data_IF_842544251471
#
_entry.id   IF_842544251471
#
_cell.length_a   1.000
_cell.length_b   1.000
_cell.length_c   1.000
_cell.angle_alpha   90.00
_cell.angle_beta   90.00
_cell.angle_gamma   90.00
#
_symmetry.space_group_name_H-M   'P 1'
#
loop_
_entity.id
_entity.type
_entity.pdbx_description
1 polymer ?
#
# COMPACT_ATOMS: atom_id res chain seq x y z
N UNK A 1 13.77 54.79 -67.69
CA UNK A 1 14.35 54.95 -66.60
C UNK A 1 14.81 54.50 -66.18
N UNK A 2 16.06 54.08 -65.68
CA UNK A 2 17.08 53.87 -64.58
C UNK A 2 17.75 55.21 -64.14
N UNK A 3 18.10 55.15 -62.63
CA UNK A 3 19.31 54.12 -62.26
C UNK A 3 19.03 54.12 -60.88
N UNK A 4 19.15 53.17 -59.88
CA UNK A 4 20.92 52.83 -59.18
C UNK A 4 21.32 53.10 -57.74
N UNK A 5 21.04 52.00 -56.84
CA UNK A 5 22.85 52.33 -55.83
C UNK A 5 22.56 52.97 -54.82
N UNK A 6 22.54 52.39 -53.63
CA UNK A 6 24.63 52.53 -52.70
C UNK A 6 24.30 51.43 -51.42
N UNK A 7 25.20 50.57 -51.29
CA UNK A 7 25.12 49.42 -50.49
C UNK A 7 25.97 50.46 -49.13
N UNK A 8 26.31 50.35 -47.73
CA UNK A 8 27.73 50.26 -47.33
C UNK A 8 27.38 50.29 -45.55
N UNK A 9 27.50 49.06 -45.15
CA UNK A 9 28.43 48.73 -43.59
C UNK A 9 29.67 49.85 -42.72
N UNK A 10 29.36 49.33 -42.11
CA UNK A 10 29.98 49.32 -40.24
C UNK A 10 30.32 51.18 -39.89
N UNK A 11 30.41 51.05 -38.34
CA UNK A 11 31.50 51.69 -37.33
C UNK A 11 30.19 51.19 -36.20
N UNK A 12 31.36 50.49 -35.12
CA UNK A 12 31.17 50.40 -33.77
C UNK A 12 31.15 51.88 -32.88
N UNK A 13 30.64 51.21 -31.43
CA UNK A 13 30.71 52.05 -30.47
C UNK A 13 30.20 51.06 -29.43
N UNK A 14 30.60 50.23 -28.60
CA UNK A 14 30.15 49.66 -26.66
C UNK A 14 29.90 50.66 -25.62
N UNK A 15 28.87 49.89 -25.39
CA UNK A 15 28.72 50.59 -23.68
C UNK A 15 28.05 49.73 -23.12
N UNK A 16 28.68 49.49 -21.70
CA UNK A 16 27.99 48.53 -20.50
C UNK A 16 27.29 48.73 -20.25
N UNK A 17 26.55 47.54 -19.44
CA UNK A 17 25.89 47.30 -18.90
C UNK A 17 26.09 47.37 -17.19
N UNK A 18 25.75 47.80 -16.23
CA UNK A 18 26.49 47.44 -14.86
C UNK A 18 25.82 46.20 -13.55
N UNK A 19 26.02 45.81 -12.76
CA UNK A 19 25.94 44.52 -11.99
C UNK A 19 25.17 44.29 -10.88
N UNK A 20 24.45 43.66 -10.50
CA UNK A 20 23.42 43.80 -9.05
C UNK A 20 24.03 43.76 -7.88
N UNK A 21 23.18 44.63 -7.20
CA UNK A 21 23.72 45.27 -5.62
C UNK A 21 23.24 44.05 -4.39
N UNK A 22 23.98 43.13 -3.68
CA UNK A 22 24.08 42.55 -2.40
C UNK A 22 23.43 43.62 -1.54
N UNK A 23 22.61 43.60 -0.81
CA UNK A 23 21.94 44.28 0.66
C UNK A 23 22.25 43.38 1.92
N UNK A 24 22.59 44.10 2.79
CA UNK A 24 23.39 43.63 3.80
C UNK A 24 22.44 43.79 5.11
N UNK A 25 22.58 42.56 6.49
CA UNK A 25 22.10 42.93 7.58
C UNK A 25 22.09 43.88 8.30
N UNK A 26 20.88 44.58 9.35
CA UNK A 26 21.88 45.72 10.06
C UNK A 26 21.80 44.74 11.40
N UNK A 27 23.21 45.57 12.30
CA UNK A 27 23.31 45.52 13.59
C UNK A 27 22.67 46.30 14.47
N UNK A 28 21.69 46.06 15.84
CA UNK A 28 21.50 47.14 16.29
C UNK A 28 22.04 46.55 18.16
N UNK A 29 22.36 47.64 19.00
CA UNK A 29 23.39 47.75 20.21
C UNK A 29 22.36 47.00 21.05
N UNK A 30 23.63 46.74 22.52
CA UNK A 30 22.99 46.04 23.62
C UNK A 30 22.21 47.20 24.43
N UNK A 31 21.27 46.28 25.39
CA UNK A 31 20.99 47.00 26.74
C UNK A 31 21.01 45.63 27.76
N UNK A 32 21.65 45.79 28.47
CA UNK A 32 21.48 44.83 29.60
C UNK A 32 20.21 44.99 30.45
N UNK A 33 19.48 44.12 31.22
CA UNK A 33 19.25 43.97 32.77
C UNK A 33 18.46 42.46 32.74
N UNK A 34 18.78 42.25 33.96
CA UNK A 34 18.78 40.19 34.46
C UNK A 34 17.41 39.74 34.70
N UNK A 35 16.68 38.50 34.31
CA UNK A 35 16.32 38.07 35.24
C UNK A 35 15.90 37.08 34.50
N UNK A 36 16.53 35.55 35.00
CA UNK A 36 15.76 34.08 35.30
C UNK A 36 15.15 33.67 34.32
N UNK A 37 15.31 32.45 33.56
CA UNK A 37 14.24 31.89 32.88
C UNK A 37 15.09 30.57 32.32
N UNK A 38 14.86 29.14 32.77
CA UNK A 38 15.32 28.16 32.29
C UNK A 38 15.41 27.55 30.57
N UNK A 39 16.53 26.52 30.72
CA UNK A 39 16.90 26.91 28.87
C UNK A 39 15.75 25.61 28.52
N UNK A 40 15.09 26.17 27.67
CA UNK A 40 14.03 25.45 26.58
C UNK A 40 15.11 24.81 25.72
N UNK A 41 15.37 23.67 25.84
CA UNK A 41 16.09 22.78 24.36
C UNK A 41 15.88 22.98 22.94
N UNK A 42 16.46 23.78 22.40
CA UNK A 42 15.72 24.17 21.07
C UNK A 42 15.94 22.76 20.32
N UNK A 43 15.28 22.16 19.30
CA UNK A 43 14.99 21.10 18.34
C UNK A 43 16.32 21.24 17.40
N UNK A 44 17.36 21.09 17.44
CA UNK A 44 18.51 20.79 16.58
C UNK A 44 18.52 20.02 15.37
N UNK A 45 18.12 20.49 14.50
CA UNK A 45 17.61 19.75 12.98
C UNK A 45 19.59 18.70 12.87
N UNK A 46 20.41 19.67 13.06
CA UNK A 46 21.69 18.75 12.85
C UNK A 46 22.28 17.78 13.85
N UNK A 47 22.23 18.15 15.31
CA UNK A 47 22.07 17.02 16.38
C UNK A 47 21.35 15.53 15.59
N UNK A 48 19.74 15.92 15.31
CA UNK A 48 19.09 14.98 14.78
C UNK A 48 19.54 14.00 14.00
N UNK A 49 20.17 14.93 12.64
CA UNK A 49 20.95 13.57 11.81
C UNK A 49 22.44 13.58 11.99
N UNK A 50 22.49 13.36 12.98
CA UNK A 50 23.91 12.86 13.46
C UNK A 50 24.18 12.08 14.59
N UNK A 51 22.53 11.42 15.11
CA UNK A 51 22.71 10.46 16.07
C UNK A 51 22.95 9.23 15.14
N UNK A 52 23.63 8.48 16.46
CA UNK A 52 23.98 7.26 16.03
C UNK A 52 22.11 6.38 15.98
N UNK A 53 22.42 5.60 15.16
CA UNK A 53 20.78 4.85 14.84
C UNK A 53 20.54 3.89 15.92
N UNK A 54 19.67 2.90 16.20
CA UNK A 54 19.27 2.32 17.30
C UNK A 54 20.72 0.86 17.45
N UNK A 55 20.93 0.87 18.62
CA UNK A 55 22.21 0.23 18.68
C UNK A 55 21.98 -1.16 18.00
N UNK A 56 21.17 -1.80 18.44
CA UNK A 56 20.47 -3.34 18.38
C UNK A 56 19.29 -3.47 18.00
N UNK A 57 18.87 -2.83 16.76
CA UNK A 57 17.70 -3.19 16.00
C UNK A 57 17.33 -4.66 15.55
N UNK A 58 16.62 -5.62 16.32
CA UNK A 58 16.53 -6.65 16.22
C UNK A 58 17.24 -7.80 17.36
N UNK A 59 17.98 -7.15 18.04
CA UNK A 59 18.71 -8.34 19.15
C UNK A 59 18.14 -8.94 20.00
N UNK A 60 17.24 -8.36 20.26
CA UNK A 60 16.00 -8.99 21.41
C UNK A 60 14.70 -9.04 20.79
N UNK A 61 14.02 -10.37 20.81
CA UNK A 61 12.36 -10.44 20.71
C UNK A 61 11.63 -10.17 21.81
N UNK A 62 10.37 -9.75 21.16
CA UNK A 62 9.08 -9.72 22.15
C UNK A 62 8.84 -10.98 22.93
N UNK A 63 8.74 -11.06 23.70
CA UNK A 63 8.59 -12.65 24.54
C UNK A 63 6.81 -12.97 24.01
N UNK A 64 6.88 -14.43 24.21
CA UNK A 64 5.57 -14.72 23.92
C UNK A 64 4.66 -14.56 24.99
N UNK A 65 4.05 -14.06 25.31
CA UNK A 65 2.96 -13.38 26.38
C UNK A 65 1.82 -14.68 26.25
N UNK A 66 0.57 -14.69 27.44
CA UNK A 66 -0.27 -15.43 27.70
C UNK A 66 -1.30 -14.24 26.46
N UNK A 67 -2.39 -14.83 26.01
CA UNK A 67 -3.10 -14.12 24.79
C UNK A 67 -4.14 -13.14 26.20
N UNK A 68 -4.33 -12.01 25.29
CA UNK A 68 -5.18 -10.63 26.39
C UNK A 68 -4.11 -10.15 27.38
N UNK A 69 -2.72 -11.14 27.78
CA UNK A 69 -2.30 -10.14 29.45
C UNK A 69 -1.57 -8.65 29.04
N UNK A 70 -2.06 -7.71 28.24
CA UNK A 70 -2.17 -6.47 28.25
C UNK A 70 -3.77 -5.51 27.95
N UNK A 71 -4.58 -6.50 27.88
CA UNK A 71 -6.09 -6.12 27.88
C UNK A 71 -6.40 -5.39 28.89
N UNK A 72 -7.13 -3.98 28.66
CA UNK A 72 -7.51 -2.90 30.04
C UNK A 72 -6.33 -2.19 30.19
N UNK A 73 -5.14 -2.02 29.70
CA UNK A 73 -3.96 -0.95 29.70
C UNK A 73 -4.50 -0.19 28.42
N UNK A 74 -3.78 0.85 28.99
CA UNK A 74 -3.32 1.77 27.65
C UNK A 74 -2.05 2.40 27.93
N UNK A 75 -1.59 2.16 26.43
CA UNK A 75 -0.04 1.95 26.66
C UNK A 75 0.19 3.67 25.78
N UNK A 76 1.84 4.16 26.03
CA UNK A 76 1.90 5.51 25.17
C UNK A 76 3.50 4.95 25.16
N UNK A 77 4.17 4.83 23.70
CA UNK A 77 5.27 4.89 23.29
C UNK A 77 5.97 6.04 23.52
N UNK A 78 7.36 6.37 23.70
CA UNK A 78 7.71 7.62 23.53
C UNK A 78 9.71 7.90 23.60
N UNK A 79 10.13 8.39 22.63
CA UNK A 79 11.49 7.87 21.73
C UNK A 79 11.48 6.90 21.32
N UNK A 80 12.75 6.52 20.87
CA UNK A 80 13.11 5.73 20.23
C UNK A 80 13.73 4.44 20.92
N UNK A 81 13.59 3.14 20.66
CA UNK A 81 13.34 2.00 21.53
C UNK A 81 15.00 1.25 20.79
N UNK A 82 15.55 0.59 21.84
CA UNK A 82 17.03 0.18 21.86
C UNK A 82 17.05 -1.02 20.87
N UNK A 83 15.95 -2.18 21.27
CA UNK A 83 16.14 -3.25 20.35
C UNK A 83 15.26 -3.61 19.69
N UNK A 84 13.97 -2.85 20.01
CA UNK A 84 12.61 -3.56 19.28
C UNK A 84 12.32 -2.25 18.14
N UNK A 85 11.62 -2.19 17.00
CA UNK A 85 11.41 -1.31 16.25
C UNK A 85 9.92 -1.14 16.92
N UNK A 86 9.64 0.34 17.15
CA UNK A 86 8.35 1.27 17.57
C UNK A 86 7.36 0.38 17.09
N UNK A 87 7.25 0.26 15.45
CA UNK A 87 6.04 -0.20 15.05
C UNK A 87 5.83 -1.95 15.63
N UNK A 88 6.67 -2.55 15.53
CA UNK A 88 7.06 -3.58 16.03
C UNK A 88 6.57 -4.18 17.65
N UNK A 89 6.89 -2.72 18.74
CA UNK A 89 6.48 -2.85 19.71
C UNK A 89 5.00 -2.40 19.73
N UNK A 90 4.35 -1.26 19.03
CA UNK A 90 3.27 -1.12 19.16
C UNK A 90 2.31 -1.97 18.82
N UNK A 91 2.39 -3.02 17.56
CA UNK A 91 2.33 -4.40 17.19
C UNK A 91 2.06 -5.54 18.32
N UNK A 92 3.03 -5.45 18.80
CA UNK A 92 3.13 -6.42 20.24
C UNK A 92 1.62 -6.16 21.02
N UNK A 93 1.89 -4.56 21.59
CA UNK A 93 0.91 -4.14 22.50
C UNK A 93 -0.62 -4.42 22.00
N UNK A 94 -0.92 -4.22 20.68
CA UNK A 94 -1.60 -4.01 20.46
C UNK A 94 -2.42 -6.39 20.08
N UNK A 95 -1.39 -6.77 19.28
CA UNK A 95 -1.42 -8.29 19.91
C UNK A 95 -1.81 -8.98 21.17
N UNK A 96 -1.06 -7.93 22.31
CA UNK A 96 -1.63 -8.96 23.44
C UNK A 96 -3.19 -8.09 24.19
N UNK A 97 -3.80 -7.12 23.61
CA UNK A 97 -4.63 -6.19 24.29
C UNK A 97 -4.61 -5.15 24.53
N UNK A 98 -3.49 -4.64 24.51
CA UNK A 98 -3.20 -3.13 25.31
C UNK A 98 -4.15 -2.15 24.17
N UNK A 99 -4.22 -1.11 24.14
CA UNK A 99 -5.10 -0.19 23.57
C UNK A 99 -3.57 1.14 23.97
N UNK A 100 -3.02 1.21 22.51
CA UNK A 100 -1.42 2.40 22.22
C UNK A 100 -2.55 3.65 21.80
N UNK A 101 -2.16 4.69 22.52
CA UNK A 101 -2.68 5.66 21.82
C UNK A 101 -1.02 6.92 22.10
N UNK A 102 -1.20 8.08 20.97
CA UNK A 102 -0.47 8.58 20.93
C UNK A 102 0.52 9.41 21.61
N UNK A 103 -0.56 10.04 22.78
CA UNK A 103 -0.21 11.26 23.50
C UNK A 103 -0.47 10.47 24.50
N UNK A 104 0.30 10.73 25.62
CA UNK A 104 0.08 10.53 27.16
C UNK A 104 -1.02 10.94 27.82
N UNK A 105 -2.06 10.56 28.62
CA UNK A 105 -3.76 10.86 28.79
C UNK A 105 -3.62 10.34 30.56
N UNK A 106 -4.79 10.92 31.14
CA UNK A 106 -4.80 10.31 32.39
C UNK A 106 -5.76 9.25 32.64
N UNK A 107 -5.36 8.48 31.52
CA UNK A 107 -6.37 7.22 31.17
C UNK A 107 -5.28 6.27 30.70
N UNK A 108 -3.94 6.75 30.75
CA UNK A 108 -2.46 6.00 30.23
C UNK A 108 -2.78 4.79 31.11
N UNK A 109 -2.46 3.63 31.08
CA UNK A 109 -1.52 3.07 32.40
C UNK A 109 -0.25 3.10 32.64
N UNK A 110 0.56 3.03 31.57
CA UNK A 110 2.22 2.67 31.01
C UNK A 110 2.62 3.85 30.39
N UNK A 111 3.82 4.42 30.22
CA UNK A 111 4.19 4.87 29.38
C UNK A 111 5.92 4.37 29.23
N UNK A 112 5.90 3.79 28.17
CA UNK A 112 7.38 3.38 27.58
C UNK A 112 8.43 4.81 27.04
N UNK A 113 9.23 4.62 28.09
CA UNK A 113 10.52 5.40 27.92
C UNK A 113 11.40 4.62 26.57
N UNK A 114 11.83 5.26 25.73
CA UNK A 114 12.68 5.16 24.77
C UNK A 114 13.82 6.40 24.67
N UNK A 115 15.11 6.37 24.08
CA UNK A 115 16.09 7.12 24.04
C UNK A 115 15.10 8.57 24.16
N UNK A 116 15.38 9.86 24.20
CA UNK A 116 15.41 11.06 24.10
C UNK A 116 13.43 11.21 23.82
N UNK A 117 12.44 11.02 24.83
CA UNK A 117 11.72 11.19 24.96
C UNK A 117 11.01 13.01 24.61
N UNK A 118 10.22 13.28 23.57
CA UNK A 118 10.07 14.59 23.27
C UNK A 118 9.59 15.60 24.74
N UNK A 119 9.96 16.77 24.66
CA UNK A 119 9.78 17.54 25.84
C UNK A 119 8.61 17.47 26.14
N UNK A 120 7.45 17.52 25.24
CA UNK A 120 6.14 17.67 25.61
C UNK A 120 5.64 16.61 26.02
N UNK A 121 5.95 15.18 25.76
CA UNK A 121 5.66 14.17 26.37
C UNK A 121 6.07 13.76 28.12
N UNK A 122 7.44 14.52 28.40
CA UNK A 122 7.66 14.47 29.53
C UNK A 122 7.30 15.52 30.34
N UNK A 123 6.77 16.64 29.89
CA UNK A 123 6.16 17.57 31.09
C UNK A 123 4.88 16.80 30.81
N UNK A 124 4.11 16.22 29.97
CA UNK A 124 2.70 15.49 30.52
C UNK A 124 2.84 14.65 31.52
N UNK A 125 3.64 13.54 31.39
CA UNK A 125 4.21 12.85 32.11
C UNK A 125 4.49 13.01 33.23
N UNK A 126 5.16 14.09 33.78
CA UNK A 126 5.43 14.85 35.33
C UNK A 126 3.93 15.43 36.02
N UNK A 127 3.85 15.78 35.19
CA UNK A 127 2.00 16.88 35.62
C UNK A 127 1.18 16.12 35.76
N UNK A 128 0.73 14.82 35.22
CA UNK A 128 -0.15 13.65 35.52
C UNK A 128 0.17 12.39 36.09
N UNK A 129 1.88 12.36 36.97
CA UNK A 129 2.38 11.28 37.67
C UNK A 129 2.14 10.00 37.15
N UNK A 130 2.35 9.80 35.75
CA UNK A 130 2.30 8.58 34.87
C UNK A 130 3.12 7.46 35.54
N UNK A 131 3.05 6.33 35.42
CA UNK A 131 4.15 5.31 35.57
C UNK A 131 4.61 5.22 34.63
N UNK A 132 5.57 4.82 34.23
CA UNK A 132 6.91 4.53 33.45
C UNK A 132 7.83 3.26 32.92
N UNK A 133 7.61 3.04 31.74
CA UNK A 133 8.47 1.53 32.01
C UNK A 133 9.50 2.00 30.68
N UNK A 134 10.28 0.96 31.17
CA UNK A 134 12.10 0.91 29.92
C UNK A 134 11.43 0.07 28.70
N UNK A 135 12.29 -0.26 28.00
CA UNK A 135 11.94 -1.38 26.97
C UNK A 135 11.65 -2.90 27.23
N UNK A 136 12.96 -3.08 28.70
CA UNK A 136 12.89 -4.50 29.36
C UNK A 136 11.72 -4.36 30.13
N UNK A 137 11.16 -3.64 30.91
CA UNK A 137 9.69 -3.56 31.76
C UNK A 137 8.66 -3.80 30.78
N UNK A 138 8.33 -3.19 29.85
CA UNK A 138 7.33 -3.87 28.60
C UNK A 138 7.60 -5.03 28.29
N UNK A 139 8.84 -6.43 28.34
CA UNK A 139 9.13 -7.24 27.80
C UNK A 139 8.89 -8.17 28.82
N UNK A 140 8.84 -7.59 30.33
CA UNK A 140 8.50 -8.37 31.57
C UNK A 140 7.46 -8.19 31.46
N UNK A 141 6.56 -7.06 31.13
CA UNK A 141 4.74 -7.14 31.46
C UNK A 141 4.21 -7.84 31.08
N UNK A 142 4.84 -8.57 29.45
CA UNK A 142 4.00 -9.14 28.32
C UNK A 142 4.69 -10.67 28.83
N UNK A 143 5.58 -11.12 29.56
CA UNK A 143 6.39 -12.26 29.96
C UNK A 143 5.66 -12.84 31.40
N UNK A 144 5.11 -11.97 31.85
CA UNK A 144 5.17 -12.40 33.77
C UNK A 144 3.44 -12.25 34.13
N UNK A 145 2.37 -11.56 33.12
CA UNK A 145 1.34 -11.12 33.10
C UNK A 145 0.16 -12.04 32.81
N UNK A 146 -0.18 -13.12 33.49
CA UNK A 146 -1.63 -14.03 33.58
C UNK A 146 -2.04 -13.53 32.12
N UNK A 147 -3.26 -14.51 31.80
CA UNK A 147 -4.26 -14.51 30.74
C UNK A 147 -5.11 -13.63 31.02
N UNK A 148 -5.64 -12.40 30.39
CA UNK A 148 -6.67 -11.75 30.62
C UNK A 148 -7.97 -12.10 31.08
N UNK A 149 -8.77 -12.02 31.98
CA UNK A 149 -10.16 -12.18 32.69
C UNK A 149 -11.23 -11.25 32.32
N UNK A 150 -10.72 -9.97 31.68
CA UNK A 150 -11.38 -9.33 31.49
C UNK A 150 -12.66 -9.59 30.40
N UNK A 151 -14.23 -9.29 30.78
CA UNK A 151 -15.15 -9.99 30.70
C UNK A 151 -15.13 -9.20 28.94
N UNK A 152 -14.84 -8.13 29.11
CA UNK A 152 -14.45 -7.45 27.33
C UNK A 152 -14.18 -7.88 26.31
N UNK A 153 -12.64 -8.28 26.49
CA UNK A 153 -11.29 -9.34 25.98
C UNK A 153 -12.33 -10.61 25.72
N UNK A 154 -12.34 -11.25 26.55
CA UNK A 154 -13.00 -12.65 26.35
C UNK A 154 -14.75 -12.59 25.38
N UNK A 155 -15.79 -11.76 25.69
CA UNK A 155 -16.84 -11.15 24.68
C UNK A 155 -16.21 -10.77 23.09
N UNK A 156 -14.90 -10.07 23.44
CA UNK A 156 -14.69 -9.52 21.89
C UNK A 156 -13.99 -11.11 21.16
N UNK A 157 -13.15 -11.85 21.69
CA UNK A 157 -12.73 -13.15 21.66
C UNK A 157 -13.31 -13.71 20.95
N UNK A 158 -14.44 -14.42 21.77
CA UNK A 158 -16.07 -15.11 21.57
C UNK A 158 -16.71 -14.86 20.52
N UNK A 159 -16.88 -13.57 19.93
CA UNK A 159 -17.02 -12.46 18.88
C UNK A 159 -16.38 -12.67 17.78
N UNK A 160 -15.04 -12.65 17.60
CA UNK A 160 -14.24 -12.64 16.90
C UNK A 160 -14.54 -13.91 16.41
N UNK A 161 -14.25 -15.25 17.31
CA UNK A 161 -14.49 -16.98 17.04
C UNK A 161 -15.75 -17.00 16.20
N UNK A 162 -16.75 -16.77 16.82
CA UNK A 162 -18.52 -17.07 15.86
C UNK A 162 -18.08 -16.31 14.31
N UNK A 163 -17.83 -15.25 14.32
CA UNK A 163 -17.85 -14.65 13.01
C UNK A 163 -17.00 -15.26 12.03
N UNK A 164 -15.14 -15.70 12.31
CA UNK A 164 -14.41 -16.75 11.56
C UNK A 164 -15.22 -18.11 11.25
N UNK A 165 -16.10 -18.73 12.24
CA UNK A 165 -16.77 -20.03 12.09
C UNK A 165 -17.58 -19.55 10.96
N UNK A 166 -18.73 -18.43 10.83
CA UNK A 166 -19.51 -18.22 9.89
C UNK A 166 -18.74 -17.88 8.69
N UNK A 167 -17.79 -17.12 8.71
CA UNK A 167 -17.13 -16.87 7.39
C UNK A 167 -16.50 -17.79 6.60
N UNK A 168 -16.00 -18.93 7.71
CA UNK A 168 -15.07 -20.59 7.35
C UNK A 168 -16.53 -21.09 6.26
N UNK A 169 -18.09 -21.40 7.09
CA UNK A 169 -18.90 -21.98 6.93
C UNK A 169 -19.88 -21.27 5.50
N UNK A 170 -19.67 -20.27 4.87
CA UNK A 170 -20.43 -19.79 4.18
C UNK A 170 -19.47 -20.03 2.90
N UNK A 171 -17.60 -19.91 2.73
CA UNK A 171 -16.76 -19.77 2.23
C UNK A 171 -16.50 -21.63 1.59
N UNK A 172 -17.04 -22.48 2.69
CA UNK A 172 -17.18 -23.80 2.03
C UNK A 172 -18.35 -23.96 1.27
N UNK A 173 -19.80 -23.19 1.57
CA UNK A 173 -21.03 -23.20 0.32
C UNK A 173 -20.95 -22.49 -0.49
N UNK A 174 -19.99 -21.53 -1.16
CA UNK A 174 -19.76 -21.23 -2.22
C UNK A 174 -18.99 -21.72 -2.80
N UNK A 175 -17.85 -22.87 -2.22
CA UNK A 175 -16.94 -23.62 -2.84
C UNK A 175 -17.68 -24.94 -3.23
N UNK A 176 -18.68 -25.18 -2.77
CA UNK A 176 -19.50 -26.40 -3.48
C UNK A 176 -20.30 -26.25 -4.44
N UNK A 177 -21.02 -24.78 -4.53
CA UNK A 177 -21.68 -24.88 -5.49
C UNK A 177 -20.66 -24.22 -6.67
N UNK A 178 -19.84 -23.79 -6.64
CA UNK A 178 -18.69 -23.93 -7.82
C UNK A 178 -17.97 -24.95 -7.71
N UNK A 179 -17.97 -26.02 -7.39
CA UNK A 179 -17.08 -27.27 -7.49
C UNK A 179 -18.70 -28.03 -8.80
N UNK A 180 -20.04 -27.67 -8.29
CA UNK A 180 -21.22 -28.35 -8.81
C UNK A 180 -21.42 -27.66 -10.31
N UNK A 181 -21.39 -26.48 -10.49
CA UNK A 181 -21.42 -25.47 -11.65
C UNK A 181 -20.16 -26.20 -12.38
N UNK A 182 -19.08 -26.09 -12.24
CA UNK A 182 -17.68 -26.61 -13.21
C UNK A 182 -17.85 -27.95 -13.13
N UNK A 183 -18.24 -28.98 -13.17
CA UNK A 183 -18.77 -30.15 -12.92
C UNK A 183 -19.96 -30.07 -14.31
N UNK A 184 -20.98 -29.12 -14.17
CA UNK A 184 -21.80 -29.43 -15.62
C UNK A 184 -21.04 -28.37 -16.75
N UNK A 185 -20.33 -27.86 -16.95
CA UNK A 185 -19.78 -26.65 -17.67
C UNK A 185 -18.39 -27.54 -18.15
N UNK A 186 -18.12 -28.82 -17.58
CA UNK A 186 -17.03 -29.81 -17.87
C UNK A 186 -17.32 -30.99 -18.87
N UNK A 187 -18.70 -30.72 -19.81
CA UNK A 187 -18.40 -32.05 -20.73
C UNK A 187 -17.78 -31.95 -21.94
N UNK A 188 -16.93 -31.04 -22.00
CA UNK A 188 -16.16 -31.04 -23.58
C UNK A 188 -14.75 -30.01 -23.00
N UNK A 189 -13.68 -30.91 -22.04
CA UNK A 189 -12.39 -30.57 -22.75
C UNK A 189 -11.68 -32.07 -21.16
N UNK A 190 -10.46 -32.88 -21.86
CA UNK A 190 -10.25 -33.55 -21.20
C UNK A 190 -8.61 -33.15 -21.14
N UNK A 191 -8.34 -32.18 -20.49
CA UNK A 191 -6.98 -32.01 -19.67
C UNK A 191 -6.73 -32.11 -18.28
N UNK A 192 -5.64 -33.18 -17.88
CA UNK A 192 -5.61 -33.88 -16.69
C UNK A 192 -5.47 -32.74 -15.86
N UNK A 193 -6.70 -33.03 -14.50
CA UNK A 193 -6.86 -32.12 -13.28
C UNK A 193 -5.72 -32.77 -12.60
N UNK A 194 -4.66 -31.70 -12.06
CA UNK A 194 -4.19 -32.41 -10.84
C UNK A 194 -4.94 -32.26 -9.70
N UNK A 195 -4.71 -33.37 -8.70
CA UNK A 195 -5.58 -33.53 -7.80
C UNK A 195 -5.38 -31.81 -7.04
N UNK A 196 -7.07 -32.26 -6.23
CA UNK A 196 -7.34 -31.16 -5.65
C UNK A 196 -6.85 -30.68 -4.47
N UNK A 197 -5.79 -31.83 -3.70
CA UNK A 197 -5.13 -31.00 -2.86
C UNK A 197 -3.43 -31.03 -3.39
N UNK A 198 -3.02 -30.79 -4.29
CA UNK A 198 -1.79 -30.36 -4.84
C UNK A 198 -1.55 -28.35 -5.31
N UNK A 199 -2.72 -28.12 -4.63
CA UNK A 199 -2.70 -26.69 -5.09
C UNK A 199 -2.50 -26.07 -3.90
N UNK A 200 -1.34 -24.83 -4.32
CA UNK A 200 -0.45 -23.91 -3.22
C UNK A 200 -2.08 -23.56 -2.35
N UNK A 201 -2.11 -22.85 -1.15
CA UNK A 201 -2.66 -22.34 -0.23
C UNK A 201 -3.07 -20.79 -0.49
N UNK A 202 -2.39 -20.69 -1.47
CA UNK A 202 -2.48 -19.17 -1.84
C UNK A 202 -3.13 -18.91 -2.67
N UNK A 203 -3.32 -20.36 -3.71
CA UNK A 203 -4.07 -20.18 -5.16
C UNK A 203 -5.44 -20.74 -4.80
N UNK A 204 -5.49 -21.84 -3.76
CA UNK A 204 -6.86 -22.59 -3.17
C UNK A 204 -7.92 -21.57 -2.55
N UNK A 205 -6.86 -20.69 -1.71
CA UNK A 205 -7.70 -19.61 -0.59
C UNK A 205 -7.42 -18.16 -1.24
N UNK A 206 -7.39 -17.89 -2.69
CA UNK A 206 -7.38 -16.92 -3.36
C UNK A 206 -8.63 -16.14 -2.47
N UNK A 207 -8.59 -14.83 -3.16
CA UNK A 207 -10.13 -13.81 -2.18
C UNK A 207 -11.00 -13.94 -3.86
N UNK A 208 -12.03 -14.66 -3.40
CA UNK A 208 -13.26 -14.86 -4.72
C UNK A 208 -14.25 -13.73 -4.68
N UNK A 209 -14.83 -12.92 -3.53
CA UNK A 209 -15.47 -12.30 -3.06
C UNK A 209 -14.87 -11.05 -2.06
N UNK A 210 -15.53 -9.73 -2.41
CA UNK A 210 -14.82 -8.37 -1.64
C UNK A 210 -14.48 -8.62 -0.23
N UNK A 211 -15.68 -9.39 0.69
CA UNK A 211 -15.40 -9.94 1.97
C UNK A 211 -14.17 -11.04 2.01
N UNK A 212 -13.59 -11.35 1.31
CA UNK A 212 -12.75 -12.34 1.31
C UNK A 212 -11.36 -11.40 1.69
N UNK A 213 -11.17 -9.93 0.81
CA UNK A 213 -10.29 -9.42 1.05
C UNK A 213 -9.65 -8.69 2.54
N UNK A 214 -8.29 -9.15 2.72
CA UNK A 214 -8.00 -8.77 3.88
C UNK A 214 -7.21 -7.35 4.14
N UNK A 215 -7.91 -6.12 4.62
CA UNK A 215 -7.62 -5.09 4.87
C UNK A 215 -7.69 -4.52 3.51
N UNK A 216 -7.25 -3.04 3.03
CA UNK A 216 -7.82 -2.03 1.83
C UNK A 216 -9.49 -2.24 1.80
N UNK A 217 -10.20 -2.82 2.37
CA UNK A 217 -11.38 -2.78 1.57
C UNK A 217 -11.82 -1.36 0.97
N UNK A 218 -11.98 -0.43 1.10
CA UNK A 218 -12.25 1.05 0.90
C UNK A 218 -11.45 1.15 -0.22
N UNK A 219 -10.27 0.82 -0.87
CA UNK A 219 -9.73 0.65 -1.89
C UNK A 219 -9.65 0.21 -2.98
N UNK A 220 -10.14 -0.80 -2.87
CA UNK A 220 -10.92 -2.30 -3.70
C UNK A 220 -12.21 -2.28 -4.00
N UNK A 221 -13.42 -1.57 -2.92
CA UNK A 221 -14.60 -1.08 -3.34
C UNK A 221 -14.07 0.58 -4.53
N UNK A 222 -13.03 1.06 -4.28
CA UNK A 222 -12.77 2.16 -4.92
C UNK A 222 -12.15 2.07 -6.91
N UNK A 223 -11.36 0.61 -6.81
CA UNK A 223 -11.02 0.09 -7.83
C UNK A 223 -12.67 -0.02 -8.73
N UNK A 224 -13.40 -1.36 -7.77
CA UNK A 224 -14.81 -1.63 -8.18
C UNK A 224 -15.37 -0.27 -8.47
N UNK A 225 -15.97 0.17 -8.13
CA UNK A 225 -16.53 1.50 -8.53
C UNK A 225 -15.78 2.60 -9.85
N UNK A 226 -14.71 2.73 -9.96
CA UNK A 226 -14.28 3.08 -10.89
C UNK A 226 -13.98 2.30 -12.37
N UNK A 227 -13.88 0.62 -12.24
CA UNK A 227 -14.71 -0.20 -13.37
C UNK A 227 -15.70 -0.12 -14.28
N UNK A 228 -16.64 -0.13 -12.79
CA UNK A 228 -18.22 -0.31 -13.11
C UNK A 228 -18.57 1.19 -13.97
N UNK A 229 -18.20 2.38 -13.68
CA UNK A 229 -18.51 3.35 -14.14
C UNK A 229 -17.45 3.78 -15.19
N UNK A 230 -16.61 2.99 -15.74
CA UNK A 230 -14.99 3.22 -16.76
C UNK A 230 -15.94 3.32 -17.89
N UNK A 231 -16.89 2.67 -18.40
CA UNK A 231 -17.67 2.84 -19.84
C UNK A 231 -18.36 4.35 -20.58
N UNK A 232 -18.95 4.84 -19.02
CA UNK A 232 -19.59 5.70 -18.70
C UNK A 232 -18.72 6.87 -19.01
N UNK A 233 -17.31 6.90 -18.30
CA UNK A 233 -16.35 8.03 -18.25
C UNK A 233 -15.72 7.94 -19.87
N UNK A 234 -15.73 7.06 -20.70
CA UNK A 234 -15.22 6.48 -21.89
C UNK A 234 -16.18 7.52 -22.92
N UNK A 235 -17.75 7.46 -22.75
CA UNK A 235 -18.38 8.05 -23.14
C UNK A 235 -18.38 10.07 -23.40
N UNK A 236 -18.53 9.83 -22.46
CA UNK A 236 -18.18 11.41 -21.28
C UNK A 236 -16.84 11.79 -21.78
N UNK A 237 -16.18 11.14 -22.44
CA UNK A 237 -14.77 11.48 -23.29
C UNK A 237 -13.45 11.98 -21.72
N UNK A 238 -14.07 11.51 -20.87
CA UNK A 238 -12.72 11.47 -19.00
C UNK A 238 -12.89 13.63 -18.96
N UNK A 239 -14.22 13.89 -18.99
CA UNK A 239 -13.52 15.73 -18.44
C UNK A 239 -13.23 15.81 -17.43
N UNK A 240 -11.80 16.60 -17.63
CA UNK A 240 -10.87 17.12 -16.51
C UNK A 240 -11.01 18.36 -15.54
N UNK A 241 -12.07 17.61 -14.78
CA UNK A 241 -12.64 18.39 -13.42
C UNK A 241 -11.08 18.72 -12.87
N UNK A 242 -10.74 20.41 -12.60
CA UNK A 242 -9.77 20.80 -11.77
C UNK A 242 -9.56 20.06 -10.65
N UNK A 243 -10.21 19.05 -9.86
CA UNK A 243 -9.90 18.67 -8.46
C UNK A 243 -8.31 17.56 -9.00
N UNK A 244 -7.20 17.98 -8.31
CA UNK A 244 -6.02 17.40 -8.68
C UNK A 244 -5.82 15.75 -8.25
N UNK A 245 -7.23 15.19 -7.63
CA UNK A 245 -7.67 13.88 -7.00
C UNK A 245 -8.30 12.96 -7.22
N UNK A 246 -9.27 13.60 -8.49
CA UNK A 246 -10.82 12.77 -8.76
C UNK A 246 -9.96 11.40 -10.03
N UNK A 247 -10.32 10.39 -8.98
CA UNK A 247 -9.62 8.74 -9.84
C UNK A 247 -10.95 8.67 -11.08
N UNK A 248 -12.39 9.42 -10.99
CA UNK A 248 -13.22 9.14 -12.13
C UNK A 248 -12.98 9.72 -13.35
N UNK A 249 -11.48 10.99 -12.83
CA UNK A 249 -11.34 11.63 -14.69
C UNK A 249 -10.49 10.73 -15.26
N UNK A 250 -9.84 9.45 -14.46
CA UNK A 250 -8.21 8.93 -14.86
C UNK A 250 -9.04 7.82 -16.24
N UNK A 251 -8.25 7.72 -17.06
CA UNK A 251 -8.23 6.36 -18.05
C UNK A 251 -7.97 4.75 -17.74
N UNK A 252 -6.41 5.30 -16.19
CA UNK A 252 -6.29 3.89 -15.34
C UNK A 252 -5.61 4.52 -14.28
N UNK A 253 -5.36 3.53 -13.39
CA UNK A 253 -5.30 3.56 -11.93
C UNK A 253 -3.97 3.21 -11.55
N UNK A 254 -3.51 3.47 -10.69
CA UNK A 254 -2.01 3.19 -10.49
C UNK A 254 -2.14 2.77 -9.16
N UNK A 255 -1.89 1.55 -8.82
CA UNK A 255 -1.89 0.72 -7.30
C UNK A 255 -0.79 0.51 -6.90
N UNK A 256 -0.37 1.21 -5.63
CA UNK A 256 0.84 1.12 -5.10
C UNK A 256 1.01 0.94 -3.81
N UNK A 257 2.09 0.13 -3.14
CA UNK A 257 2.38 -0.47 -2.12
C UNK A 257 2.87 -1.13 -1.42
N UNK A 258 3.24 -1.65 -0.45
CA UNK A 258 4.30 -2.40 0.46
C UNK A 258 3.95 -3.60 -0.65
N UNK A 259 4.94 -5.04 -0.64
CA UNK A 259 4.89 -5.91 -1.50
C UNK A 259 4.10 -6.79 -0.45
N UNK A 260 3.56 -8.20 -1.19
CA UNK A 260 2.43 -9.22 -0.67
C UNK A 260 1.30 -8.32 0.23
N UNK A 261 1.04 -7.15 -0.02
CA UNK A 261 -0.54 -7.15 0.75
C UNK A 261 -1.73 -7.27 -0.07
N UNK A 262 -1.47 -8.06 -1.30
CA UNK A 262 -2.89 -8.01 -1.99
C UNK A 262 -2.90 -7.07 -3.00
N UNK A 263 -2.33 -6.58 -3.93
CA UNK A 263 -2.56 -5.54 -5.14
C UNK A 263 -2.69 -6.09 -6.00
N UNK A 264 -2.20 -6.96 -6.97
CA UNK A 264 -2.27 -7.94 -7.89
C UNK A 264 -3.78 -8.49 -7.71
N UNK A 265 -4.33 -9.68 -6.33
CA UNK A 265 -5.11 -10.45 -6.31
C UNK A 265 -6.45 -8.93 -6.43
N UNK A 266 -6.33 -7.83 -5.49
CA UNK A 266 -7.74 -6.91 -5.19
C UNK A 266 -7.60 -6.61 -6.54
N UNK A 267 -7.07 -6.35 -7.79
CA UNK A 267 -6.95 -5.59 -8.98
C UNK A 267 -7.41 -6.85 -9.80
N UNK A 268 -7.43 -8.40 -10.13
CA UNK A 268 -7.98 -9.13 -10.38
C UNK A 268 -9.51 -9.46 -10.14
N UNK A 269 -9.32 -9.56 -8.77
CA UNK A 269 -10.97 -9.72 -7.76
C UNK A 269 -11.44 -8.31 -8.21
N UNK A 270 -11.23 -7.14 -8.29
CA UNK A 270 -12.43 -5.99 -8.62
C UNK A 270 -12.57 -6.24 -9.93
N UNK A 271 -11.66 -6.21 -10.87
CA UNK A 271 -12.27 -6.31 -12.72
C UNK A 271 -13.16 -7.88 -12.67
N UNK A 272 -13.41 -9.14 -12.40
CA UNK A 272 -13.87 -10.21 -12.22
C UNK A 272 -15.17 -9.14 -11.57
N UNK A 273 -15.28 -9.04 -10.12
CA UNK A 273 -16.79 -8.43 -10.15
C UNK A 273 -17.42 -7.64 -10.50
N UNK A 274 -16.33 -6.54 -10.96
CA UNK A 274 -17.15 -5.33 -12.21
C UNK A 274 -17.59 -6.33 -13.77
N UNK A 275 -17.57 -7.28 -13.77
CA UNK A 275 -17.52 -8.09 -15.33
C UNK A 275 -16.91 -8.08 -16.33
N UNK A 276 -15.01 -7.47 -15.99
CA UNK A 276 -14.36 -7.64 -16.46
C UNK A 276 -13.77 -9.05 -16.55
N UNK A 277 -12.94 -9.37 -18.10
CA UNK A 277 -11.73 -9.96 -18.18
C UNK A 277 -10.46 -9.74 -17.58
N UNK A 278 -9.92 -10.22 -16.75
CA UNK A 278 -8.88 -9.16 -16.50
C UNK A 278 -7.22 -10.16 -17.15
N UNK A 279 -6.89 -9.49 -18.05
CA UNK A 279 -5.51 -9.79 -18.67
C UNK A 279 -4.10 -9.11 -18.29
N UNK A 280 -3.42 -10.45 -17.13
CA UNK A 280 -2.49 -9.74 -16.69
C UNK A 280 -1.09 -9.76 -17.42
N UNK A 281 -0.37 -8.50 -17.41
CA UNK A 281 0.98 -8.13 -18.59
C UNK A 281 1.99 -8.24 -17.12
N UNK A 282 3.29 -8.97 -17.01
CA UNK A 282 4.16 -8.34 -16.50
C UNK A 282 5.02 -7.03 -16.89
N UNK A 283 4.91 -6.31 -16.43
CA UNK A 283 5.87 -4.76 -17.32
C UNK A 283 7.44 -4.85 -17.87
N UNK A 284 7.87 -6.06 -16.97
CA UNK A 284 9.21 -6.35 -17.59
C UNK A 284 8.82 -7.41 -19.18
N UNK A 285 8.05 -7.78 -19.21
CA UNK A 285 7.57 -9.08 -20.63
C UNK A 285 7.05 -8.10 -21.47
N UNK A 286 6.83 -6.66 -21.37
CA UNK A 286 6.56 -5.50 -22.62
C UNK A 286 7.52 -5.16 -22.79
N UNK A 287 8.47 -5.69 -23.39
CA UNK A 287 9.88 -5.17 -24.11
C UNK A 287 9.87 -4.53 -25.07
N UNK A 288 10.24 -3.25 -25.38
CA UNK A 288 10.26 -2.52 -26.47
C UNK A 288 9.03 -1.80 -26.89
N UNK A 289 9.14 -0.75 -26.91
CA UNK A 289 8.36 0.56 -27.94
C UNK A 289 7.92 0.15 -29.45
N UNK A 290 8.63 -1.18 -29.96
CA UNK A 290 7.84 -1.41 -31.04
C UNK A 290 6.69 -2.23 -30.89
N UNK A 291 6.60 -3.06 -29.69
CA UNK A 291 5.13 -3.65 -29.59
C UNK A 291 4.21 -2.89 -28.78
N UNK A 292 4.31 -1.73 -28.09
CA UNK A 292 3.24 -0.93 -28.09
C UNK A 292 2.81 0.15 -28.89
N UNK A 293 3.90 0.18 -29.35
CA UNK A 293 3.46 1.35 -30.81
C UNK A 293 2.34 0.50 -31.82
N UNK A 294 2.63 -0.73 -32.58
CA UNK A 294 1.82 -1.87 -33.08
C UNK A 294 0.60 -2.22 -32.53
N UNK A 295 0.59 -2.09 -30.75
CA UNK A 295 -0.75 -2.05 -30.31
C UNK A 295 -1.69 -0.70 -30.06
N UNK A 296 -1.14 0.24 -30.60
CA UNK A 296 -1.66 1.83 -30.10
C UNK A 296 -2.11 2.10 -31.87
N UNK A 297 -1.97 1.53 -33.33
CA UNK A 297 -2.54 1.70 -33.89
C UNK A 297 -3.54 1.11 -35.01
N UNK A 298 -4.04 0.07 -33.72
CA UNK A 298 -5.55 -0.74 -34.06
C UNK A 298 -6.72 -0.27 -33.18
N UNK A 299 -7.45 0.19 -33.39
CA UNK A 299 -8.66 0.56 -32.93
C UNK A 299 -8.87 -1.19 -32.26
N UNK A 300 -8.70 -0.70 -30.62
CA UNK A 300 -9.23 -1.76 -29.92
C UNK A 300 -10.19 -2.71 -30.04
N UNK A 301 -9.89 -3.88 -31.07
CA UNK A 301 -10.61 -5.05 -31.61
C UNK A 301 -10.09 -6.12 -31.28
N UNK A 302 -8.33 -6.26 -31.71
CA UNK A 302 -7.62 -7.36 -31.66
C UNK A 302 -6.37 -6.73 -31.13
N UNK A 303 -5.52 -7.31 -29.68
CA UNK A 303 -4.12 -7.73 -29.93
C UNK A 303 -3.55 -8.39 -30.61
N UNK A 304 -3.97 -9.06 -32.02
CA UNK A 304 -3.25 -10.70 -32.17
C UNK A 304 -2.04 -10.45 -32.53
N UNK A 305 -1.34 -8.88 -33.02
CA UNK A 305 0.10 -9.31 -33.40
C UNK A 305 0.89 -9.02 -32.22
N UNK A 306 0.54 -8.81 -30.77
CA UNK A 306 1.30 -8.61 -29.69
C UNK A 306 1.73 -10.17 -29.38
N UNK A 307 0.66 -11.17 -28.75
CA UNK A 307 1.20 -12.55 -28.71
C UNK A 307 1.67 -13.67 -29.83
N UNK A 308 2.88 -13.16 -30.17
CA UNK A 308 3.86 -14.38 -30.50
C UNK A 308 4.09 -15.63 -29.93
N UNK A 309 3.59 -16.96 -30.83
CA UNK A 309 2.88 -17.91 -30.97
C UNK A 309 3.32 -18.87 -29.20
N UNK A 310 1.89 -19.51 -29.22
CA UNK A 310 1.73 -20.53 -28.15
C UNK A 310 1.07 -20.48 -26.73
N UNK A 311 -0.37 -19.28 -26.79
CA UNK A 311 -1.16 -19.36 -25.83
C UNK A 311 -1.98 -18.57 -26.67
N UNK A 312 -3.50 -19.38 -26.13
CA UNK A 312 -4.70 -19.25 -27.29
C UNK A 312 -5.43 -18.02 -26.97
N UNK A 313 -5.18 -17.79 -28.49
CA UNK A 313 -5.53 -15.98 -28.70
C UNK A 313 -7.27 -15.47 -28.32
N UNK A 314 -7.20 -14.77 -27.35
CA UNK A 314 -8.80 -14.34 -26.41
C UNK A 314 -8.52 -13.05 -27.18
N UNK A 315 -9.42 -12.76 -28.20
CA UNK A 315 -9.83 -11.18 -28.98
C UNK A 315 -10.01 -10.60 -27.80
N UNK A 316 -9.72 -9.11 -27.82
CA UNK A 316 -9.98 -8.15 -26.71
C UNK A 316 -11.40 -7.69 -26.99
N UNK A 317 -12.06 -8.24 -26.53
CA UNK A 317 -13.47 -7.57 -26.14
C UNK A 317 -13.63 -6.38 -25.12
N UNK A 318 -14.96 -5.75 -25.53
CA UNK A 318 -15.14 -4.48 -24.30
C UNK A 318 -15.43 -4.66 -23.25
N UNK A 319 -14.90 -5.93 -22.86
CA UNK A 319 -15.06 -6.71 -21.58
C UNK A 319 -13.69 -7.11 -20.96
N UNK A 320 -12.65 -6.66 -21.59
CA UNK A 320 -11.37 -6.87 -20.97
C UNK A 320 -10.90 -5.33 -19.98
N UNK A 321 -10.20 -6.38 -18.78
CA UNK A 321 -9.12 -5.04 -18.59
C UNK A 321 -7.72 -5.38 -18.37
N UNK A 322 -6.75 -4.10 -18.42
CA UNK A 322 -5.62 -4.57 -18.55
C UNK A 322 -4.96 -4.56 -17.42
N UNK A 323 -4.42 -5.56 -16.55
CA UNK A 323 -3.39 -5.11 -15.80
C UNK A 323 -1.89 -5.54 -15.49
N UNK A 324 -0.62 -4.24 -16.00
CA UNK A 324 0.32 -4.83 -15.52
C UNK A 324 0.48 -4.10 -14.32
N UNK A 325 1.19 -5.55 -13.87
CA UNK A 325 1.83 -5.96 -12.71
C UNK A 325 3.87 -5.19 -12.81
N UNK A 326 4.17 -5.26 -12.01
CA UNK A 326 5.66 -4.73 -11.63
C UNK A 326 5.99 -3.70 -12.26
N UNK A 327 5.41 -2.90 -12.80
CA UNK A 327 5.35 -1.53 -13.13
C UNK A 327 6.60 -0.93 -13.34
N UNK A 328 7.00 -0.79 -11.84
CA UNK A 328 8.67 -0.41 -11.31
C UNK A 328 9.79 -1.25 -11.67
N UNK A 329 9.37 -2.28 -11.64
CA UNK A 329 10.61 -3.32 -12.25
C UNK A 329 10.92 -3.01 -13.78
N UNK A 330 10.87 -2.15 -14.49
CA UNK A 330 10.78 -2.04 -15.76
C UNK A 330 12.24 -1.77 -15.61
N UNK A 331 13.64 -2.03 -16.22
CA UNK A 331 14.77 -2.06 -15.89
C UNK A 331 15.36 -0.24 -16.78
N UNK A 332 16.82 -0.17 -16.10
CA UNK A 332 17.43 0.57 -17.27
C UNK A 332 17.37 0.46 -18.76
N UNK A 333 17.40 -0.78 -19.39
CA UNK A 333 17.09 -1.07 -20.63
C UNK A 333 15.87 -0.19 -20.85
N UNK A 334 14.80 -0.31 -20.53
CA UNK A 334 13.49 0.26 -20.74
C UNK A 334 13.05 1.36 -21.00
N UNK A 335 14.40 2.67 -21.61
CA UNK A 335 14.42 3.88 -21.82
C UNK A 335 13.02 4.40 -22.38
N UNK A 336 12.20 3.63 -23.41
CA UNK A 336 11.38 3.89 -23.57
C UNK A 336 9.61 3.39 -23.36
N UNK A 337 9.45 1.90 -22.62
CA UNK A 337 8.84 1.73 -21.96
C UNK A 337 7.38 2.24 -21.26
N UNK A 338 8.07 3.01 -20.36
CA UNK A 338 7.23 3.71 -19.59
C UNK A 338 6.79 4.74 -20.20
N UNK A 339 7.64 5.61 -21.44
CA UNK A 339 7.10 6.73 -22.34
C UNK A 339 5.63 6.24 -22.96
N UNK A 340 5.65 5.17 -23.87
CA UNK A 340 4.93 4.33 -24.92
C UNK A 340 3.65 3.89 -23.91
N UNK A 341 3.91 3.08 -22.74
CA UNK A 341 3.00 3.13 -21.80
C UNK A 341 2.34 4.20 -21.22
N UNK A 342 2.66 5.34 -21.38
CA UNK A 342 1.96 6.34 -20.61
C UNK A 342 0.94 6.56 -21.91
N UNK A 343 1.60 6.51 -23.12
CA UNK A 343 1.17 7.27 -24.22
C UNK A 343 -0.36 6.41 -24.60
N UNK A 344 -0.23 4.98 -24.22
CA UNK A 344 -1.16 3.59 -24.10
C UNK A 344 -2.14 4.14 -23.25
N UNK A 345 -1.92 4.62 -22.14
CA UNK A 345 -3.24 4.99 -20.96
C UNK A 345 -3.53 6.25 -21.61
N UNK A 346 -2.91 6.68 -22.28
CA UNK A 346 -3.87 8.44 -22.71
C UNK A 346 -4.59 8.54 -24.08
N UNK A 347 -4.71 7.04 -24.69
CA UNK A 347 -5.20 6.41 -25.95
C UNK A 347 -6.37 5.39 -25.51
N UNK A 348 -6.09 4.51 -24.24
CA UNK A 348 -6.69 3.24 -24.32
C UNK A 348 -8.39 3.62 -24.25
N UNK A 349 -8.90 2.50 -25.01
CA UNK A 349 -10.82 2.70 -25.13
C UNK A 349 -10.92 1.67 -23.84
N UNK A 350 -9.98 0.40 -23.44
CA UNK A 350 -10.41 0.03 -21.94
C UNK A 350 -9.61 -0.24 -20.84
N UNK A 351 -10.26 -0.37 -19.48
CA UNK A 351 -9.42 -0.33 -18.57
C UNK A 351 -8.48 -0.47 -18.04
N UNK A 352 -7.63 -0.07 -17.47
CA UNK A 352 -5.99 -0.21 -17.16
C UNK A 352 -5.57 0.22 -15.79
N UNK A 353 -4.52 -0.91 -14.99
CA UNK A 353 -4.51 -1.27 -13.96
C UNK A 353 -3.13 -0.95 -13.53
N UNK A 354 -1.97 -0.46 -13.09
CA UNK A 354 -0.93 -0.44 -13.06
C UNK A 354 -1.12 -0.78 -11.83
N UNK A 355 0.31 -1.77 -11.34
CA UNK A 355 0.66 -1.88 -10.37
C UNK A 355 2.54 -1.47 -10.05
N UNK A 356 2.23 -1.15 -8.82
CA UNK A 356 3.53 -1.25 -8.36
C UNK A 356 4.39 -1.02 -6.84
N UNK A 357 5.56 -1.38 -6.70
CA UNK A 357 5.93 -1.56 -4.63
C UNK A 357 5.87 -0.01 -4.80
N UNK A 358 7.00 0.83 -5.40
CA UNK A 358 6.97 2.27 -4.69
C UNK A 358 6.70 3.14 -5.77
N UNK A 359 5.64 4.16 -5.46
CA UNK A 359 5.61 4.94 -6.17
C UNK A 359 6.43 6.76 -6.10
N UNK A 360 7.50 6.67 -5.58
CA UNK A 360 8.08 7.32 -5.17
C UNK A 360 9.69 6.99 -6.05
N UNK A 361 9.70 6.33 -6.87
CA UNK A 361 10.76 5.35 -7.93
C UNK A 361 10.50 6.88 -9.34
N UNK A 362 11.63 7.25 -9.64
CA UNK A 362 11.72 8.51 -10.83
C UNK A 362 10.88 7.74 -11.49
N UNK A 363 11.08 6.77 -11.66
CA UNK A 363 10.04 5.69 -13.46
C UNK A 363 8.88 6.03 -13.38
N UNK A 364 7.98 6.19 -12.44
CA UNK A 364 6.95 6.10 -11.91
C UNK A 364 6.34 7.55 -12.24
N UNK A 365 6.81 8.74 -12.07
CA UNK A 365 6.53 10.12 -12.18
C UNK A 365 5.73 9.96 -13.68
N UNK A 366 5.79 9.38 -14.73
CA UNK A 366 4.69 9.79 -15.95
C UNK A 366 3.84 9.14 -15.05
N UNK A 367 3.51 7.72 -14.85
CA UNK A 367 2.24 7.50 -13.94
C UNK A 367 1.32 8.15 -13.03
N UNK A 368 2.11 8.76 -12.41
CA UNK A 368 1.32 9.75 -11.03
C UNK A 368 0.72 10.97 -11.84
N UNK A 369 1.06 11.64 -12.85
CA UNK A 369 0.11 12.30 -13.85
C UNK A 369 -1.05 11.98 -14.66
N UNK A 370 -1.47 10.89 -14.59
CA UNK A 370 -2.00 9.96 -16.05
C UNK A 370 -2.82 9.41 -15.18
N UNK A 371 -2.62 8.73 -14.06
CA UNK A 371 -3.33 7.59 -13.75
C UNK A 371 -4.14 7.81 -12.28
N UNK A 372 -5.04 7.19 -11.77
CA UNK A 372 -6.10 7.71 -11.03
C UNK A 372 -4.99 7.09 -9.69
N UNK A 373 -4.66 7.26 -8.02
CA UNK A 373 -3.97 6.67 -7.07
C UNK A 373 -4.63 6.36 -6.05
N UNK A 374 -4.22 4.96 -5.78
CA UNK A 374 -4.87 4.08 -5.25
C UNK A 374 -4.07 3.34 -4.21
N UNK A 375 -3.61 3.89 -2.95
CA UNK A 375 -2.57 3.36 -2.26
C UNK A 375 -3.12 2.25 -1.11
N UNK A 376 -2.41 1.19 -1.30
CA UNK A 376 -2.60 -0.04 -0.55
C UNK A 376 -1.48 0.05 0.77
N UNK A 377 -2.27 -0.22 1.82
CA UNK A 377 -1.12 -0.22 3.01
C UNK A 377 -1.27 -1.80 3.51
N UNK A 378 -0.56 -1.94 4.58
CA UNK A 378 -0.25 -3.13 5.37
C UNK A 378 -1.38 -3.37 6.14
N UNK A 379 -2.11 -4.54 6.07
CA UNK A 379 -3.45 -5.19 6.61
C UNK A 379 -3.10 -5.00 8.50
N UNK A 380 -3.90 -4.65 9.14
CA UNK A 380 -3.73 -4.92 10.69
C UNK A 380 -3.41 -6.37 11.21
N UNK A 381 -2.79 -6.91 11.93
CA UNK A 381 -2.50 -8.10 12.20
C UNK A 381 -3.96 -8.76 12.99
N UNK A 382 -4.62 -8.22 13.51
CA UNK A 382 -6.18 -8.86 13.64
C UNK A 382 -6.59 -9.07 12.18
N UNK A 383 -6.68 -8.42 11.65
CA UNK A 383 -7.39 -8.69 10.18
C UNK A 383 -7.01 -9.94 9.49
N UNK A 384 -5.64 -9.94 9.36
CA UNK A 384 -4.92 -11.19 8.93
C UNK A 384 -5.00 -12.96 9.82
N UNK A 385 -4.67 -12.39 10.89
CA UNK A 385 -4.90 -13.54 11.96
C UNK A 385 -6.46 -13.83 12.02
N UNK A 386 -7.66 -12.90 11.40
CA UNK A 386 -9.05 -13.63 11.40
C UNK A 386 -8.90 -14.36 9.75
N UNK A 387 -8.23 -14.25 8.85
CA UNK A 387 -7.89 -14.97 7.99
C UNK A 387 -7.47 -16.07 7.42
N UNK A 388 -6.18 -16.04 8.45
CA UNK A 388 -5.40 -17.38 8.66
C UNK A 388 -6.45 -18.49 9.70
N UNK A 389 -6.68 -18.17 10.53
CA UNK A 389 -8.25 -18.55 11.22
C UNK A 389 -9.37 -19.06 10.79
N UNK A 390 -9.57 -18.69 9.42
CA UNK A 390 -10.80 -19.11 8.73
C UNK A 390 -10.47 -20.18 7.93
N UNK A 391 -8.61 -19.83 7.32
CA UNK A 391 -8.30 -20.87 6.64
C UNK A 391 -7.99 -22.42 7.19
N UNK A 392 -7.94 -22.06 8.24
CA UNK A 392 -6.85 -23.19 9.01
C UNK A 392 -8.59 -23.89 9.65
N UNK A 393 -9.25 -23.34 10.38
CA UNK A 393 -10.68 -23.62 10.47
C UNK A 393 -11.08 -25.19 9.38
N UNK A 394 -11.10 -24.35 8.10
CA UNK A 394 -11.59 -25.12 6.94
C UNK A 394 -10.46 -25.86 6.44
N UNK A 395 -9.03 -25.96 6.52
CA UNK A 395 -7.76 -27.34 6.49
C UNK A 395 -8.30 -28.43 7.79
N UNK A 396 -8.57 -27.86 8.73
CA UNK A 396 -8.93 -29.01 10.06
C UNK A 396 -10.09 -29.58 9.65
N UNK A 397 -10.99 -29.13 9.59
CA UNK A 397 -12.18 -29.87 9.34
C UNK A 397 -12.20 -30.90 7.62
N UNK A 398 -11.14 -30.46 6.98
CA UNK A 398 -10.99 -31.65 5.82
C UNK A 398 -9.98 -32.57 6.48
N UNK A 399 -8.94 -32.53 7.09
CA UNK A 399 -8.37 -33.71 7.73
C UNK A 399 -8.53 -34.37 8.97
N UNK A 400 -9.92 -33.92 9.79
CA UNK A 400 -10.46 -34.79 10.88
C UNK A 400 -11.52 -35.44 10.17
N UNK A 401 -12.10 -35.25 8.44
CA UNK A 401 -12.59 -36.42 8.17
C UNK A 401 -11.82 -37.24 6.89
N UNK A 402 -10.49 -37.61 7.02
CA UNK A 402 -10.06 -38.44 6.54
C UNK A 402 -9.60 -39.38 7.58
N UNK A 403 -10.32 -40.92 7.33
CA UNK A 403 -9.78 -42.09 8.53
C UNK A 403 -8.23 -41.88 8.01
N UNK A 404 -7.18 -42.01 8.82
CA UNK A 404 -5.62 -42.23 8.47
C UNK A 404 -6.48 -43.57 8.93
N UNK A 405 -5.88 -44.68 7.70
CA UNK A 405 -5.93 -46.12 7.09
C UNK A 405 -4.67 -46.27 7.61
#
# INVERSE_FOLDING_TARGET
MAPKRKTVVISDSDEDVPPPKQKNSPQKKSKSSASSSAPASSFSYKDYLQRPGPESLGSKSIPEGAPGCLSGLTLVFTGELDNVGRDSAVEAAKRYGAKVTAAPSGKTSYVILGREPGPKKLQTIQDKGLKTLDEDGFCNLIATTSPSQDPSYLNKVKKDEAKVKKDAEEMEAIEKEQKAKDKRSSKASSFESTSPNSQLWTVKYAPTQLKDICGNKGQVEKILNWLQNWQHQLQAGFPSDNSKNDIKSKRALLVHGAPGIGKTTAAHLAAKIAGFSPLELNASDVRSKKLIENTTNIDNTSIDSFFGSNSETHPLNHSTCLIFDECDGMSSGDRGGVGAMNTLIRKTRIPIICICNDKANPKMRPFQSTCGDIVFRRPEATQVRSRIMSILHRCDSIYLHTPLY
#
